data_IF_121458075741
#
_entry.id   IF_121458075741
#
_cell.length_a   1.000
_cell.length_b   1.000
_cell.length_c   1.000
_cell.angle_alpha   90.00
_cell.angle_beta   90.00
_cell.angle_gamma   90.00
#
_symmetry.space_group_name_H-M   'P 1'
#
loop_
_entity.id
_entity.type
_entity.pdbx_description
1 polymer ?
#
# COMPACT_ATOMS: atom_id res chain seq x y z
N UNK A 1 -7.65 1.82 7.78
CA UNK A 1 -6.38 1.19 7.16
C UNK A 1 -6.22 -0.02 7.99
N UNK A 2 -5.27 -1.31 7.04
CA UNK A 2 -4.95 -2.07 7.99
C UNK A 2 -3.69 -2.22 8.46
N UNK A 3 -3.57 -0.89 8.86
CA UNK A 3 -2.18 -0.38 9.92
C UNK A 3 -3.12 -0.18 11.29
N UNK A 4 -4.52 -0.03 11.13
CA UNK A 4 -4.84 1.24 12.50
C UNK A 4 -4.60 -0.04 13.68
N UNK A 5 -5.22 -1.50 13.49
CA UNK A 5 -5.41 -2.67 14.66
C UNK A 5 -3.99 -2.70 15.09
N UNK A 6 -3.60 -2.34 15.82
CA UNK A 6 -2.32 -2.94 16.72
C UNK A 6 -2.42 -4.05 17.18
N UNK A 7 -3.65 -4.95 17.91
CA UNK A 7 -3.53 -6.20 18.64
C UNK A 7 -3.62 -7.11 17.29
N UNK A 8 -4.24 -6.88 15.86
CA UNK A 8 -3.77 -7.67 14.69
C UNK A 8 -2.82 -7.86 14.17
N UNK A 9 -2.18 -6.61 14.12
CA UNK A 9 -1.09 -6.55 13.48
C UNK A 9 0.56 -7.51 14.36
N UNK A 10 0.19 -6.97 15.81
CA UNK A 10 1.18 -8.00 16.62
C UNK A 10 0.78 -9.54 16.70
N UNK A 11 -0.73 -9.95 16.62
CA UNK A 11 -1.13 -11.41 16.55
C UNK A 11 -0.26 -11.79 15.38
N UNK A 12 -0.84 -11.53 13.83
CA UNK A 12 -0.47 -12.08 12.71
C UNK A 12 1.16 -12.19 12.85
N UNK A 13 1.67 -10.89 13.18
CA UNK A 13 3.06 -11.30 13.22
C UNK A 13 4.00 -11.90 13.82
N UNK A 14 3.17 -12.39 15.12
CA UNK A 14 3.86 -13.35 15.76
C UNK A 14 3.30 -15.01 15.39
N UNK A 15 2.87 -15.30 15.11
CA UNK A 15 1.87 -16.63 14.99
C UNK A 15 2.03 -16.53 13.10
N UNK A 16 2.10 -15.72 12.28
CA UNK A 16 2.49 -16.20 10.62
C UNK A 16 3.58 -15.47 10.08
N UNK A 17 4.46 -14.36 10.74
CA UNK A 17 5.72 -13.46 10.42
C UNK A 17 5.20 -12.26 9.97
N UNK A 18 6.05 -11.65 10.52
CA UNK A 18 5.98 -10.54 10.02
C UNK A 18 5.49 -9.65 8.78
N UNK A 19 6.18 -10.65 7.56
CA UNK A 19 5.89 -11.08 5.86
C UNK A 19 4.11 -11.29 5.54
N UNK A 20 3.56 -11.34 6.76
CA UNK A 20 2.32 -12.12 6.51
C UNK A 20 0.79 -11.50 6.89
N UNK A 21 1.26 -9.79 7.33
CA UNK A 21 0.99 -9.42 7.93
C UNK A 21 -0.67 -8.31 7.51
N UNK A 22 -0.37 -8.13 6.15
CA UNK A 22 -1.06 -7.83 5.45
C UNK A 22 -2.11 -8.66 4.60
N UNK A 23 -1.25 -10.07 4.57
CA UNK A 23 -2.00 -10.63 3.68
C UNK A 23 -2.87 -11.29 4.09
N UNK A 24 -3.16 -11.51 5.39
CA UNK A 24 -3.83 -12.48 6.00
C UNK A 24 -5.09 -11.63 6.35
N UNK A 25 -4.96 -10.09 6.81
CA UNK A 25 -6.08 -8.99 6.63
C UNK A 25 -6.47 -9.45 5.30
N UNK A 26 -6.41 -9.01 4.61
CA UNK A 26 -7.04 -8.84 2.83
C UNK A 26 -7.59 -10.52 2.47
N UNK A 27 -6.89 -11.72 3.03
CA UNK A 27 -7.55 -12.22 2.57
C UNK A 27 -9.15 -12.64 3.48
N UNK A 28 -9.34 -12.13 4.51
CA UNK A 28 -10.20 -11.72 5.45
C UNK A 28 -11.36 -10.59 4.91
N UNK A 29 -10.93 -9.47 4.61
CA UNK A 29 -11.43 -8.41 4.30
C UNK A 29 -11.85 -8.06 2.99
N UNK A 30 -10.84 -8.50 2.02
CA UNK A 30 -11.49 -8.19 0.50
C UNK A 30 -12.23 -8.13 0.00
N UNK A 31 -12.99 -7.76 -0.71
CA UNK A 31 -14.07 -8.36 -1.75
C UNK A 31 -13.80 -7.74 -3.34
N UNK A 32 -14.72 -8.01 -4.04
CA UNK A 32 -14.85 -7.87 -5.56
C UNK A 32 -14.97 -6.24 -5.44
N UNK A 33 -14.28 -5.14 -6.09
CA UNK A 33 -14.48 -4.10 -6.51
C UNK A 33 -13.76 -2.95 -5.26
N UNK A 34 -13.15 -3.69 -4.44
CA UNK A 34 -12.11 -2.78 -3.85
C UNK A 34 -10.90 -2.57 -3.82
N UNK A 35 -9.81 -1.72 -3.54
CA UNK A 35 -8.77 -1.24 -4.27
C UNK A 35 -7.55 -1.15 -3.14
N UNK A 36 -6.60 -2.03 -3.54
CA UNK A 36 -5.43 -1.75 -2.15
C UNK A 36 -4.65 -0.93 -2.84
N UNK A 37 -4.24 0.15 -1.57
CA UNK A 37 -3.42 1.33 -1.61
C UNK A 37 -2.04 0.97 -1.21
N UNK A 38 -0.96 0.79 -1.33
CA UNK A 38 0.09 0.53 -0.82
C UNK A 38 1.03 1.71 -1.20
N UNK A 39 1.91 1.90 0.06
CA UNK A 39 3.01 3.01 0.33
C UNK A 39 3.86 2.39 0.25
N UNK A 40 5.26 2.99 -0.20
CA UNK A 40 6.62 2.34 0.03
C UNK A 40 7.24 2.50 -0.62
N UNK A 41 8.55 3.53 0.05
CA UNK A 41 9.81 4.39 -0.33
C UNK A 41 9.79 3.22 -1.27
N UNK A 42 11.04 1.86 -0.52
CA UNK A 42 11.84 1.12 -1.20
C UNK A 42 10.72 -0.36 -2.20
N UNK A 43 9.61 -0.30 -1.97
CA UNK A 43 8.90 -0.88 -3.01
C UNK A 43 9.09 -2.06 -2.84
N UNK A 44 10.20 -2.70 -1.92
CA UNK A 44 10.50 -4.23 -1.43
C UNK A 44 10.16 -4.91 -0.35
N UNK A 45 9.15 -4.04 0.39
CA UNK A 45 9.30 -4.74 2.01
C UNK A 45 8.37 -5.77 1.70
N UNK A 46 8.74 -7.11 1.82
CA UNK A 46 7.74 -8.23 1.78
C UNK A 46 6.61 -8.85 2.37
N UNK A 47 6.21 -7.62 3.41
CA UNK A 47 4.60 -7.64 3.36
C UNK A 47 4.06 -7.11 2.65
N UNK A 48 4.47 -6.04 1.94
CA UNK A 48 3.65 -5.41 0.61
C UNK A 48 3.96 -6.18 -0.59
N UNK A 49 4.75 -6.94 -0.77
CA UNK A 49 5.34 -7.65 -1.83
C UNK A 49 3.84 -9.10 -1.84
N UNK A 50 3.96 -9.51 -0.51
CA UNK A 50 3.25 -10.45 -0.52
C UNK A 50 1.12 -10.68 -0.65
N UNK A 51 1.03 -8.84 -0.07
CA UNK A 51 -0.10 -8.42 -0.16
C UNK A 51 -0.79 -8.49 -2.03
N UNK A 52 0.28 -7.23 -2.30
CA UNK A 52 0.18 -7.17 -3.95
C UNK A 52 -0.01 -8.67 -4.72
N UNK A 53 0.55 -9.51 -4.76
CA UNK A 53 0.31 -10.79 -5.15
C UNK A 53 -0.68 -11.40 -5.05
N UNK A 54 -1.25 -11.65 -3.70
CA UNK A 54 -2.33 -11.65 -3.44
C UNK A 54 -3.59 -11.08 -4.18
N UNK A 55 -3.86 -9.42 -3.86
CA UNK A 55 -4.50 -9.03 -4.59
C UNK A 55 -4.78 -9.04 -5.80
N UNK A 56 -3.69 -9.48 -6.53
CA UNK A 56 -3.66 -9.72 -8.38
C UNK A 56 -4.36 -10.96 -8.10
N UNK A 57 -4.16 -11.95 -7.82
CA UNK A 57 -4.35 -13.64 -8.23
C UNK A 57 -6.54 -13.33 -7.53
N UNK A 58 -6.87 -12.25 -6.87
CA UNK A 58 -8.30 -12.49 -6.37
C UNK A 58 -8.95 -11.42 -7.30
N UNK A 59 -8.25 -10.63 -8.02
CA UNK A 59 -8.79 -9.66 -9.35
C UNK A 59 -9.34 -8.44 -8.13
N UNK A 60 -8.68 -7.96 -7.08
CA UNK A 60 -8.68 -6.97 -6.66
C UNK A 60 -7.89 -5.55 -7.17
N UNK A 61 -8.26 -4.85 -7.90
CA UNK A 61 -7.30 -3.71 -8.40
C UNK A 61 -6.09 -2.79 -7.53
N UNK A 62 -4.88 -2.89 -7.37
CA UNK A 62 -3.78 -2.33 -7.19
C UNK A 62 -3.15 -1.20 -7.59
N UNK A 63 -3.06 -0.06 -6.22
CA UNK A 63 -2.53 1.37 -6.69
C UNK A 63 -1.29 1.26 -5.74
N UNK A 64 -0.04 1.61 -6.20
CA UNK A 64 1.08 1.83 -5.64
C UNK A 64 1.75 3.13 -5.42
N UNK A 65 1.65 3.83 -4.43
CA UNK A 65 2.92 4.76 -4.06
C UNK A 65 4.38 4.90 -3.93
N UNK A 66 5.12 5.15 -4.37
CA UNK A 66 6.48 4.26 -4.50
C UNK A 66 7.83 5.52 -4.41
N UNK A 67 9.11 5.38 -3.78
CA UNK A 67 9.97 5.95 -3.91
C UNK A 67 11.28 5.13 -4.97
N UNK A 68 12.50 6.33 -4.49
CA UNK A 68 13.41 5.25 -5.09
C UNK A 68 13.43 5.18 -6.56
N UNK A 69 13.80 3.78 -6.77
CA UNK A 69 13.76 2.74 -7.78
C UNK A 69 12.20 2.32 -7.86
N UNK A 70 11.51 2.17 -7.08
CA UNK A 70 10.16 1.82 -6.58
C UNK A 70 9.66 0.64 -6.55
N UNK A 71 10.94 -0.26 -6.44
CA UNK A 71 11.13 -1.96 -6.17
C UNK A 71 9.75 -2.73 -7.12
N UNK A 72 9.69 -3.36 -6.26
CA UNK A 72 8.90 -4.59 -6.97
C UNK A 72 7.28 -4.53 -6.96
N UNK A 73 7.15 -3.43 -6.25
CA UNK A 73 5.51 -3.46 -6.17
C UNK A 73 4.77 -2.12 -7.57
N UNK A 74 6.21 -1.25 -7.27
CA UNK A 74 5.84 -0.53 -8.66
C UNK A 74 5.61 -1.52 -9.91
N UNK A 75 5.74 -2.80 -9.90
CA UNK A 75 5.74 -3.80 -11.69
C UNK A 75 4.71 -3.95 -11.25
N UNK A 76 4.33 -4.52 -10.08
CA UNK A 76 3.69 -5.49 -9.48
C UNK A 76 2.00 -4.47 -9.94
N UNK A 77 2.12 -3.75 -9.26
CA UNK A 77 1.06 -2.79 -9.43
C UNK A 77 -0.08 -2.36 -10.57
N UNK A 78 -1.43 -2.17 -10.53
CA UNK A 78 -2.41 -1.84 -11.87
C UNK A 78 -1.57 -0.50 -12.02
N UNK A 79 -1.97 0.36 -11.30
CA UNK A 79 -1.56 1.89 -11.57
C UNK A 79 -0.49 1.78 -10.12
N UNK A 80 -0.21 3.36 -9.89
CA UNK A 80 0.95 4.05 -9.20
C UNK A 80 1.38 4.97 -9.65
N UNK A 81 2.17 6.37 -8.66
CA UNK A 81 2.55 6.86 -8.54
C UNK A 81 3.81 6.96 -8.20
N UNK A 82 5.16 7.28 -8.97
CA UNK A 82 6.38 6.84 -8.41
C UNK A 82 6.92 8.58 -7.98
N UNK A 83 8.10 8.45 -6.89
CA UNK A 83 8.52 9.90 -7.01
C UNK A 83 10.42 9.48 -6.44
N UNK A 84 10.59 9.35 -7.62
CA UNK A 84 12.04 9.20 -8.32
C UNK A 84 12.83 9.62 -6.74
N UNK A 85 13.46 9.28 -6.29
CA UNK A 85 14.76 9.38 -4.95
C UNK A 85 16.02 8.85 -4.39
N UNK A 86 16.67 9.58 -4.53
CA UNK A 86 18.09 8.33 -3.99
C UNK A 86 17.82 7.57 -3.36
N UNK A 87 18.51 6.33 -3.29
CA UNK A 87 18.30 5.21 -2.46
C UNK A 87 18.51 5.98 -0.96
N UNK A 88 17.82 5.25 -0.12
CA UNK A 88 17.55 6.14 1.42
C UNK A 88 17.51 7.53 1.58
N UNK A 89 17.24 7.70 0.65
CA UNK A 89 16.32 9.18 0.96
C UNK A 89 15.36 9.08 1.56
N UNK A 90 14.72 8.60 2.47
CA UNK A 90 13.59 8.83 3.17
C UNK A 90 12.91 9.91 3.20
N UNK A 91 13.52 10.64 3.89
CA UNK A 91 12.85 12.03 4.11
C UNK A 91 12.05 12.67 3.22
N UNK A 92 12.75 13.26 1.82
CA UNK A 92 11.88 13.57 0.39
C UNK A 92 10.85 12.36 -0.31
N UNK A 93 11.20 11.08 -0.12
CA UNK A 93 10.00 10.53 -0.47
C UNK A 93 9.04 10.21 0.48
N UNK A 94 9.16 10.00 2.31
CA UNK A 94 7.75 10.50 2.92
C UNK A 94 7.15 11.86 2.77
N UNK A 95 7.60 12.83 2.72
CA UNK A 95 7.02 14.18 2.53
C UNK A 95 6.46 13.78 0.91
N UNK A 96 6.92 13.65 -0.28
CA UNK A 96 6.13 13.54 -1.04
C UNK A 96 4.71 12.64 -1.06
N UNK A 97 4.92 11.51 -0.59
CA UNK A 97 3.67 10.45 -0.39
C UNK A 97 2.82 11.08 0.60
N UNK A 98 3.16 12.09 1.78
CA UNK A 98 2.47 12.57 2.40
C UNK A 98 1.34 13.74 1.94
N UNK A 99 2.14 14.29 0.93
CA UNK A 99 1.59 15.92 -0.20
C UNK A 99 0.35 14.55 -0.92
N UNK A 100 0.44 13.42 -1.38
CA UNK A 100 -0.18 12.75 -2.30
C UNK A 100 -1.23 12.05 -1.57
N UNK A 101 -1.00 11.40 -0.53
CA UNK A 101 -2.50 11.41 0.78
C UNK A 101 -3.31 12.72 0.57
N UNK A 102 -2.53 13.67 0.68
CA UNK A 102 -3.54 14.54 1.27
C UNK A 102 -3.99 15.24 -0.07
N UNK A 103 -3.65 15.29 -1.19
CA UNK A 103 -4.39 15.35 -2.29
C UNK A 103 -5.22 14.37 -2.57
N UNK A 104 -5.25 13.29 -2.81
CA UNK A 104 -6.23 12.33 -2.84
C UNK A 104 -7.48 12.31 -1.83
N UNK A 105 -7.06 12.51 -0.58
CA UNK A 105 -8.02 12.92 0.83
C UNK A 105 -8.84 14.12 0.15
N UNK A 106 -8.03 14.94 -0.26
CA UNK A 106 -9.30 16.64 -0.73
C UNK A 106 -9.69 16.14 -1.97
N UNK A 107 -9.46 15.26 -2.86
CA UNK A 107 -9.95 14.95 -3.84
C UNK A 107 -11.60 14.45 -3.68
N UNK A 108 -11.03 13.01 -2.90
CA UNK A 108 -12.63 12.37 -2.33
C UNK A 108 -13.45 12.63 -2.03
N UNK A 109 -12.84 13.93 -1.26
CA UNK A 109 -13.72 14.72 -0.57
C UNK A 109 -14.66 15.30 -1.03
N UNK A 110 -14.02 15.93 -1.89
CA UNK A 110 -14.64 17.26 -3.21
C UNK A 110 -15.76 16.44 -3.98
N UNK A 111 -15.49 14.71 -4.47
CA UNK A 111 -16.57 14.02 -4.93
C UNK A 111 -17.14 13.83 -4.20
N UNK A 112 -16.92 13.39 -3.29
CA UNK A 112 -18.46 12.59 -2.06
C UNK A 112 -19.32 13.85 -1.77
N UNK A 113 -18.91 14.73 -1.70
CA UNK A 113 -19.78 15.86 -0.75
C UNK A 113 -20.27 16.78 -2.11
N UNK A 114 -20.65 16.01 -3.79
CA UNK A 114 -20.98 16.76 -4.64
C UNK A 114 -21.50 15.25 -5.71
N UNK A 115 -21.64 14.26 -4.75
CA UNK A 115 -22.43 12.93 -5.13
C UNK A 115 -23.39 12.89 -4.94
#
# INVERSE_FOLDING_TARGET
SLTDNVPVLTALGNDFGYEDIFLRQLQVLAKKGDVLVGISASGNSANLVKAFDYALSVDIKTVAITAFDGGKIKILANEGIHVPTEPQEYGPAEDAHMVLDHLVSAYLMRLIKHA
#
